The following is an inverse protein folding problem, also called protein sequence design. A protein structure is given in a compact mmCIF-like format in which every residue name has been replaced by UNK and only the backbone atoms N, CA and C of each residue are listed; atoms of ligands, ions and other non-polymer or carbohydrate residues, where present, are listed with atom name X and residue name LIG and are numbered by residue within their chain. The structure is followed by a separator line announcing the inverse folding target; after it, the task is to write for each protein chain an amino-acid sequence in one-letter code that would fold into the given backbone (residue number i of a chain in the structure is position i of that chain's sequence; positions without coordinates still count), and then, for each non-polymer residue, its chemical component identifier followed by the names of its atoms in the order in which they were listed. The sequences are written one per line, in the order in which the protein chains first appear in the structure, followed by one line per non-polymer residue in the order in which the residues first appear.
data_IF_694887267985
#
_entry.id   IF_694887267985
#
_cell.length_a   1.000
_cell.length_b   1.000
_cell.length_c   1.000
_cell.angle_alpha   90.00
_cell.angle_beta   90.00
_cell.angle_gamma   90.00
#
_symmetry.space_group_name_H-M   'P 1'
#
loop_
_entity.id
_entity.type
_entity.pdbx_description
1 polymer ?
#
# COMPACT_ATOMS: atom_id res chain seq x y z
N UNK A 1 1.63 -24.36 14.65
CA UNK A 1 -0.30 -24.64 14.54
C UNK A 1 -0.63 -26.44 14.68
N UNK A 2 -1.54 -27.13 15.29
CA UNK A 2 -2.04 -28.27 15.14
C UNK A 2 -2.40 -28.48 13.53
N UNK A 3 -1.79 -29.51 13.29
CA UNK A 3 -2.07 -29.94 11.75
C UNK A 3 -3.34 -30.14 11.51
N UNK A 4 -4.54 -30.47 12.48
CA UNK A 4 -5.83 -30.71 12.74
C UNK A 4 -6.85 -29.61 11.98
N UNK A 5 -5.84 -28.23 12.68
CA UNK A 5 -6.83 -26.66 11.81
C UNK A 5 -6.44 -26.53 10.72
N UNK A 6 -5.48 -27.14 9.59
CA UNK A 6 -4.54 -26.72 8.96
C UNK A 6 -5.61 -27.61 7.34
N UNK A 7 -6.48 -28.64 8.06
CA UNK A 7 -6.97 -29.82 7.00
C UNK A 7 -7.92 -29.24 6.15
N UNK A 8 -7.99 -28.78 4.86
CA UNK A 8 -9.05 -28.66 3.97
C UNK A 8 -8.84 -27.29 4.07
N UNK A 9 -8.03 -26.22 4.68
CA UNK A 9 -7.83 -24.97 4.50
C UNK A 9 -6.93 -24.82 3.29
N UNK A 10 -8.14 -23.41 2.33
CA UNK A 10 -7.46 -22.71 0.96
C UNK A 10 -6.21 -22.53 1.25
N UNK A 11 -5.36 -22.80 0.10
CA UNK A 11 -3.97 -21.71 0.45
C UNK A 11 -3.96 -20.29 0.76
N UNK A 12 -3.09 -20.04 1.91
CA UNK A 12 -2.70 -18.99 2.57
C UNK A 12 -2.50 -17.95 1.40
N UNK A 13 -2.21 -18.27 0.32
CA UNK A 13 -1.48 -17.55 -0.80
C UNK A 13 -1.42 -15.58 -0.86
N UNK A 14 -3.41 -15.84 -0.67
CA UNK A 14 -3.62 -14.50 -0.43
C UNK A 14 -3.67 -13.37 0.32
N UNK A 15 -2.97 -11.82 1.06
CA UNK A 15 -3.43 -11.56 2.44
C UNK A 15 -4.56 -10.58 1.69
N UNK A 16 -5.21 -9.45 1.99
CA UNK A 16 -5.72 -8.41 1.63
C UNK A 16 -5.46 -7.17 1.64
N UNK A 17 -3.38 -7.15 1.52
CA UNK A 17 -2.50 -6.40 1.63
C UNK A 17 -1.68 -6.93 0.50
N UNK A 18 -1.57 -5.17 -0.15
CA UNK A 18 -0.42 -5.38 -0.98
C UNK A 18 1.10 -4.32 -0.56
N UNK A 19 2.02 -4.76 -0.89
CA UNK A 19 3.50 -4.40 -0.25
C UNK A 19 4.23 -3.64 -1.48
N UNK A 20 3.58 -2.23 -1.98
CA UNK A 20 3.84 -1.99 -3.18
C UNK A 20 5.28 -1.29 -3.29
N UNK A 21 6.04 -1.07 -4.28
CA UNK A 21 7.20 -0.43 -4.33
C UNK A 21 7.30 0.98 -4.92
N UNK A 22 7.20 1.61 -3.96
CA UNK A 22 6.81 3.23 -4.81
C UNK A 22 8.51 4.04 -4.87
N UNK A 23 9.53 3.26 -5.17
CA UNK A 23 11.15 4.19 -5.28
C UNK A 23 10.94 4.68 -6.81
N UNK A 24 10.11 4.31 -7.79
CA UNK A 24 9.84 4.97 -8.60
C UNK A 24 9.47 7.08 -8.38
N UNK A 25 8.91 7.02 -7.22
CA UNK A 25 8.73 7.82 -6.75
C UNK A 25 8.56 9.04 -5.48
N UNK A 26 9.74 8.11 -4.83
CA UNK A 26 10.04 8.38 -3.28
C UNK A 26 11.17 7.30 -2.77
N UNK A 27 12.02 7.79 -1.87
CA UNK A 27 12.70 7.00 -1.26
C UNK A 27 12.41 7.05 0.55
N UNK A 28 11.08 7.37 0.30
CA UNK A 28 10.53 7.93 1.83
C UNK A 28 9.42 7.42 2.55
N UNK A 29 8.82 6.12 2.55
CA UNK A 29 7.60 6.36 2.65
C UNK A 29 6.65 6.06 3.68
N UNK A 30 7.25 7.05 4.46
CA UNK A 30 6.55 8.01 5.82
C UNK A 30 5.83 8.98 5.15
N UNK A 31 6.91 10.17 4.61
CA UNK A 31 6.51 11.30 4.27
C UNK A 31 5.02 10.70 2.54
N UNK A 32 5.54 9.98 2.14
CA UNK A 32 4.85 9.48 1.51
C UNK A 32 3.20 9.21 1.39
N UNK A 33 3.28 8.23 2.19
CA UNK A 33 2.02 8.05 2.99
C UNK A 33 1.46 9.33 3.70
N UNK A 34 1.78 9.81 4.35
CA UNK A 34 1.39 11.53 4.98
C UNK A 34 1.04 11.83 3.97
N UNK A 35 1.82 12.28 2.96
CA UNK A 35 1.25 13.68 2.07
C UNK A 35 0.19 12.82 1.27
N UNK A 36 -0.18 11.47 0.69
CA UNK A 36 -0.95 10.91 0.22
C UNK A 36 -2.42 10.87 1.29
N UNK A 37 -2.17 11.12 2.38
CA UNK A 37 -3.66 11.02 3.29
C UNK A 37 -4.25 12.28 3.28
N UNK A 38 -2.64 13.24 3.28
CA UNK A 38 -2.82 15.02 3.60
C UNK A 38 -3.71 15.52 1.91
N UNK A 39 -3.17 15.29 1.05
CA UNK A 39 -3.76 15.79 -0.33
C UNK A 39 -4.73 14.97 -1.01
N UNK A 40 -4.87 13.82 -1.03
CA UNK A 40 -5.59 13.28 -1.92
C UNK A 40 -7.04 12.26 -0.69
N UNK A 41 -6.82 12.17 0.93
CA UNK A 41 -7.93 11.37 1.84
C UNK A 41 -7.20 10.01 1.43
N UNK A 42 -6.46 9.45 1.23
CA UNK A 42 -5.87 7.95 1.53
C UNK A 42 -4.88 7.66 2.46
N UNK A 43 -5.64 6.68 3.28
CA UNK A 43 -4.96 6.65 4.62
C UNK A 43 -3.44 5.49 3.87
N UNK A 44 -2.87 5.11 3.99
CA UNK A 44 -1.49 4.13 3.88
C UNK A 44 -0.90 3.64 4.93
N UNK A 45 -0.03 2.59 4.97
CA UNK A 45 0.90 1.99 6.02
C UNK A 45 2.11 1.99 5.59
N UNK A 46 3.40 3.45 5.63
CA UNK A 46 5.12 2.84 5.52
C UNK A 46 5.11 1.51 5.90
N UNK A 47 5.97 1.90 4.63
CA UNK A 47 6.93 -0.28 5.27
C UNK A 47 7.79 -0.12 6.15
N UNK A 48 8.43 1.36 6.38
CA UNK A 48 9.40 0.84 7.42
C UNK A 48 8.55 -0.01 8.97
N UNK A 49 7.40 -0.08 9.21
CA UNK A 49 6.96 -0.30 10.07
C UNK A 49 6.99 -1.98 9.97
N UNK A 50 7.35 -2.43 8.68
CA UNK A 50 7.76 -3.91 8.40
C UNK A 50 8.60 -4.48 7.99
N UNK A 51 9.18 -3.61 7.71
CA UNK A 51 11.05 -3.57 7.25
C UNK A 51 11.64 -2.95 7.23
N UNK A 52 12.42 -2.88 8.55
CA UNK A 52 13.50 -1.53 8.74
C UNK A 52 14.86 -1.26 7.99
N UNK A 53 14.90 -2.30 6.78
CA UNK A 53 16.03 -2.33 5.93
C UNK A 53 15.30 -1.35 4.68
N UNK A 54 14.48 -2.30 3.78
CA UNK A 54 14.33 -1.68 2.72
C UNK A 54 12.99 -1.09 2.69
N UNK A 55 11.79 -1.19 4.06
CA UNK A 55 10.67 -0.41 4.05
C UNK A 55 10.32 1.30 4.07
N UNK A 56 11.64 1.71 3.46
CA UNK A 56 11.80 2.85 3.33
C UNK A 56 11.42 3.13 1.56
N UNK A 57 11.02 2.40 0.97
CA UNK A 57 10.80 2.22 -0.40
C UNK A 57 9.56 1.88 -0.68
N UNK A 58 8.55 1.14 0.35
CA UNK A 58 7.82 0.24 0.12
C UNK A 58 6.35 0.66 1.11
N UNK A 59 4.78 1.08 0.79
CA UNK A 59 3.69 0.74 1.10
C UNK A 59 2.86 -0.54 1.41
N UNK A 60 2.49 -0.69 1.99
CA UNK A 60 1.36 -1.80 2.64
C UNK A 60 -0.14 -0.78 2.55
N UNK A 61 -0.58 -1.80 1.22
CA UNK A 61 -2.16 -1.08 0.96
C UNK A 61 -2.99 -2.48 2.07
N UNK A 62 -4.36 -2.23 2.29
CA UNK A 62 -4.80 -2.82 2.47
C UNK A 62 -5.99 -2.94 1.81
N UNK A 63 -6.81 -3.80 0.99
CA UNK A 63 -8.00 -4.07 0.24
C UNK A 63 -9.10 -4.37 1.19
N UNK A 64 -9.20 -4.60 1.82
CA UNK A 64 -10.43 -5.20 2.67
C UNK A 64 -11.31 -4.42 2.99
N UNK A 65 -11.74 -3.52 1.53
CA UNK A 65 -12.84 -2.72 1.81
C UNK A 65 -13.82 -3.08 1.03
N UNK A 66 -14.81 -2.37 0.42
CA UNK A 66 -15.88 -2.25 -0.15
C UNK A 66 -15.19 -2.48 -1.32
N UNK A 67 -15.86 -2.86 -2.72
CA UNK A 67 -15.23 -2.56 -4.22
C UNK A 67 -15.47 -0.93 -4.58
N UNK A 68 -16.67 -0.48 -4.47
CA UNK A 68 -16.94 0.99 -4.25
C UNK A 68 -15.56 2.10 -3.37
N UNK A 69 -15.06 1.48 -2.03
CA UNK A 69 -14.46 1.93 -1.77
C UNK A 69 -12.68 2.16 -2.50
N UNK A 70 -12.55 0.67 -2.72
CA UNK A 70 -11.52 0.27 -3.43
C UNK A 70 -10.95 0.60 -4.81
N UNK A 71 -12.24 1.29 -5.41
CA UNK A 71 -12.39 1.76 -6.62
C UNK A 71 -11.81 3.41 -6.72
N UNK A 72 -12.47 3.69 -5.74
CA UNK A 72 -12.14 4.88 -5.24
C UNK A 72 -10.69 5.41 -4.76
N UNK A 73 -10.28 4.83 -3.92
CA UNK A 73 -9.04 4.79 -3.56
C UNK A 73 -7.78 4.48 -4.58
N UNK A 74 -7.86 3.73 -5.08
CA UNK A 74 -7.09 3.71 -6.62
C UNK A 74 -7.37 5.13 -7.46
N UNK A 75 -8.37 5.21 -7.80
CA UNK A 75 -8.47 6.20 -8.45
C UNK A 75 -7.45 7.62 -8.25
N UNK A 76 -7.47 7.72 -6.45
CA UNK A 76 -6.99 8.80 -5.65
C UNK A 76 -5.36 8.60 -5.71
N UNK A 77 -5.04 7.56 -6.00
CA UNK A 77 -3.40 7.15 -5.75
C UNK A 77 -3.11 7.36 -7.14
N UNK A 78 -3.50 7.10 -8.43
CA UNK A 78 -3.28 7.20 -9.36
C UNK A 78 -3.40 8.77 -9.84
N UNK A 79 -4.11 9.63 -9.36
CA UNK A 79 -4.10 10.88 -9.46
C UNK A 79 -2.68 11.58 -8.83
N UNK A 80 -2.41 11.12 -7.30
CA UNK A 80 -1.44 11.37 -6.84
C UNK A 80 0.17 11.19 -7.84
N UNK A 81 0.40 10.31 -7.94
CA UNK A 81 1.57 9.36 -8.14
C UNK A 81 1.45 10.31 -9.56
N UNK A 82 0.25 10.43 -10.67
CA UNK A 82 0.42 10.93 -12.16
C UNK A 82 0.89 12.51 -11.59
N UNK A 83 0.45 13.07 -10.53
CA UNK A 83 0.82 14.51 -10.29
C UNK A 83 2.43 14.72 -9.80
N UNK A 84 3.19 14.02 -8.83
CA UNK A 84 4.44 13.78 -8.92
C UNK A 84 5.33 13.83 -10.16
N UNK A 85 4.96 12.92 -11.06
CA UNK A 85 5.56 13.07 -12.62
C UNK A 85 5.40 14.03 -12.99
N UNK A 86 4.34 15.01 -13.48
CA UNK A 86 4.56 16.24 -14.18
C UNK A 86 5.66 17.27 -13.37
N UNK A 87 5.00 17.45 -12.03
CA UNK A 87 6.55 17.59 -11.04
C UNK A 87 7.50 18.02 -11.21
N UNK A 88 8.41 16.82 -12.19
CA UNK A 88 9.85 16.36 -12.09
C UNK A 88 10.25 16.59 -13.60
N UNK A 89 9.24 16.96 -13.97
CA UNK A 89 9.28 17.21 -15.18
C UNK A 89 9.82 19.04 -15.92
#
# INVERSE_FOLDING_TARGET
MPVSLTEGAAPCQGAFYLFADISQYSDNSTDFAARLLAERGVATTPGVDFDPIDGHRYLRLSFAGSSADMHEAVMRVNSFITSLKINAA
#
